data_IF_206761336336
#
_entry.id   IF_206761336336
#
_cell.length_a   1.000
_cell.length_b   1.000
_cell.length_c   1.000
_cell.angle_alpha   90.00
_cell.angle_beta   90.00
_cell.angle_gamma   90.00
#
_symmetry.space_group_name_H-M   'P 1'
#
loop_
_entity.id
_entity.type
_entity.pdbx_description
1 polymer ?
#
# COMPACT_ATOMS: atom_id res chain seq x y z
N UNK A 1 28.45 49.74 34.38
CA UNK A 1 28.68 48.08 34.68
C UNK A 1 27.08 47.98 33.96
N UNK A 2 27.05 48.15 32.04
CA UNK A 2 26.06 48.16 30.98
C UNK A 2 25.92 46.32 30.98
N UNK A 3 25.45 45.55 31.54
CA UNK A 3 25.14 44.36 31.17
C UNK A 3 24.07 44.31 29.61
N UNK A 4 25.07 43.48 28.56
CA UNK A 4 24.22 43.50 27.31
C UNK A 4 23.14 42.22 27.80
N UNK A 5 21.91 42.26 27.90
CA UNK A 5 21.24 40.79 27.32
C UNK A 5 21.05 40.44 25.75
N UNK A 6 21.93 39.46 25.95
CA UNK A 6 22.06 38.83 24.03
C UNK A 6 21.03 38.17 24.05
N UNK A 7 20.31 38.58 22.41
CA UNK A 7 18.95 38.18 22.14
C UNK A 7 19.01 36.71 22.36
N UNK A 8 17.90 35.92 22.61
CA UNK A 8 17.56 34.35 22.47
C UNK A 8 18.25 34.03 21.11
N UNK A 9 18.84 32.86 21.03
CA UNK A 9 19.05 32.53 19.68
C UNK A 9 17.85 31.87 19.21
N UNK A 10 17.92 31.78 17.43
CA UNK A 10 16.91 30.83 17.03
C UNK A 10 16.13 29.56 17.63
N UNK A 11 15.01 29.70 17.94
CA UNK A 11 14.60 28.33 17.94
C UNK A 11 15.38 26.80 17.37
N UNK A 12 16.14 25.86 18.30
CA UNK A 12 16.17 25.22 17.45
C UNK A 12 15.38 24.09 16.46
N UNK A 13 15.94 24.10 15.36
CA UNK A 13 14.88 23.36 14.04
C UNK A 13 14.25 21.74 14.93
N UNK A 14 13.41 21.61 14.29
CA UNK A 14 12.57 20.12 14.70
C UNK A 14 13.36 18.98 14.79
N UNK A 15 13.30 18.23 15.10
CA UNK A 15 14.02 17.17 14.86
C UNK A 15 13.67 16.38 14.05
N UNK A 16 14.60 16.04 13.13
CA UNK A 16 14.85 15.40 11.93
C UNK A 16 13.84 13.89 12.11
N UNK A 17 13.37 13.56 11.75
CA UNK A 17 11.89 12.44 11.81
C UNK A 17 12.64 11.16 11.68
N UNK A 18 12.51 10.76 12.38
CA UNK A 18 12.88 9.13 12.28
C UNK A 18 13.06 8.33 10.71
N UNK A 19 14.24 7.81 10.33
CA UNK A 19 13.89 7.49 9.09
C UNK A 19 12.82 6.09 9.25
N UNK A 20 12.11 5.52 8.03
CA UNK A 20 10.96 5.12 7.96
C UNK A 20 10.03 5.00 9.18
N UNK A 21 9.78 6.30 9.17
CA UNK A 21 8.28 6.67 10.14
C UNK A 21 7.07 7.51 9.09
N UNK A 22 7.64 7.50 8.10
CA UNK A 22 6.36 8.56 7.19
C UNK A 22 5.21 7.54 6.28
N UNK A 23 4.42 7.74 6.18
CA UNK A 23 3.38 6.90 5.69
C UNK A 23 2.22 7.75 5.39
N UNK A 24 1.36 7.12 4.31
CA UNK A 24 -0.10 7.48 3.88
C UNK A 24 -1.25 6.41 4.21
N UNK A 25 -2.56 6.61 4.72
CA UNK A 25 -3.37 5.87 5.11
C UNK A 25 -4.34 6.51 4.02
N UNK A 26 -5.36 5.54 2.96
CA UNK A 26 -6.24 5.83 2.42
C UNK A 26 -7.67 5.68 3.26
N UNK A 27 -8.76 6.27 2.98
CA UNK A 27 -9.91 5.71 3.77
C UNK A 27 -10.70 5.74 2.29
N UNK A 28 -11.93 4.45 2.45
CA UNK A 28 -12.74 3.97 1.62
C UNK A 28 -13.61 5.40 0.35
N UNK A 29 -13.86 6.60 1.46
CA UNK A 29 -14.12 8.16 0.86
C UNK A 29 -13.29 8.47 0.21
N UNK A 30 -12.41 8.50 -0.02
CA UNK A 30 -10.67 9.19 -0.19
C UNK A 30 -10.25 9.93 0.49
N UNK A 31 -10.64 9.91 2.20
CA UNK A 31 -9.65 10.68 2.86
C UNK A 31 -8.39 10.41 2.81
N UNK A 32 -7.14 11.14 3.05
CA UNK A 32 -5.62 10.62 3.30
C UNK A 32 -5.55 11.09 4.70
N UNK A 33 -4.72 10.24 5.21
CA UNK A 33 -4.10 10.76 6.85
C UNK A 33 -2.87 10.49 6.72
N UNK A 34 -1.91 11.43 6.32
CA UNK A 34 -0.43 11.30 6.39
C UNK A 34 0.36 11.49 7.82
N UNK A 35 1.19 10.79 7.97
CA UNK A 35 2.20 10.87 9.26
C UNK A 35 3.51 10.76 9.01
N UNK A 36 4.47 10.86 10.30
CA UNK A 36 5.75 11.49 10.11
C UNK A 36 5.99 12.35 9.47
N UNK A 37 6.81 12.68 8.44
CA UNK A 37 7.01 13.72 7.27
C UNK A 37 6.56 13.19 6.09
N UNK A 38 5.33 12.36 5.85
CA UNK A 38 4.56 12.12 4.58
C UNK A 38 3.89 14.12 4.38
N UNK A 39 3.96 14.30 3.01
CA UNK A 39 3.68 15.61 2.55
C UNK A 39 1.72 15.13 2.64
N UNK A 40 0.92 16.32 2.93
CA UNK A 40 -0.40 15.72 2.22
C UNK A 40 -0.30 16.91 1.14
N UNK A 41 -0.73 16.39 -0.07
CA UNK A 41 -1.13 16.03 -1.15
C UNK A 41 -2.07 16.80 -1.56
N UNK A 42 -2.95 16.68 -0.60
CA UNK A 42 -4.89 16.65 -0.91
C UNK A 42 -5.49 15.05 -1.22
N UNK A 43 -6.72 15.25 -1.00
CA UNK A 43 -7.73 14.07 -0.84
C UNK A 43 -8.98 14.19 -1.66
N UNK A 44 -9.95 12.78 -1.82
CA UNK A 44 -11.00 12.97 -2.40
C UNK A 44 -12.12 12.92 -1.41
N UNK A 45 -11.90 12.91 -0.12
CA UNK A 45 -13.05 13.09 0.70
C UNK A 45 -14.02 13.93 0.72
N UNK A 46 -13.99 15.34 0.14
CA UNK A 46 -15.17 16.05 -0.38
C UNK A 46 -15.68 15.72 -1.25
N UNK A 47 -15.16 14.77 -2.18
CA UNK A 47 -15.92 14.61 -3.38
C UNK A 47 -17.22 13.48 -3.19
N UNK A 48 -17.90 13.94 -4.27
CA UNK A 48 -18.72 12.34 -4.38
C UNK A 48 -18.38 11.28 -5.51
N UNK A 49 -17.52 10.25 -4.61
CA UNK A 49 -16.96 8.87 -5.39
C UNK A 49 -18.93 8.14 -5.82
N UNK A 50 -18.41 7.81 -7.33
CA UNK A 50 -19.20 6.94 -7.50
C UNK A 50 -19.20 5.71 -6.81
N UNK A 51 -17.77 4.94 -6.85
CA UNK A 51 -17.08 3.81 -6.20
C UNK A 51 -16.39 4.26 -5.32
N UNK A 52 -16.16 3.24 -4.16
CA UNK A 52 -15.31 3.40 -3.03
C UNK A 52 -13.53 3.70 -3.39
N UNK A 53 -13.33 4.36 -3.08
CA UNK A 53 -11.45 3.75 -3.26
C UNK A 53 -11.18 2.86 -2.74
N UNK A 54 -9.98 1.78 -3.15
CA UNK A 54 -9.60 0.84 -2.78
C UNK A 54 -8.34 0.45 -2.64
N UNK A 55 -7.53 1.52 -2.88
CA UNK A 55 -6.06 1.57 -2.87
C UNK A 55 -5.48 2.72 -3.40
N UNK A 56 -4.39 2.59 -2.44
CA UNK A 56 -2.99 3.71 -3.25
C UNK A 56 -1.97 3.42 -3.38
N UNK A 57 -1.20 4.41 -3.88
CA UNK A 57 0.65 3.88 -4.43
C UNK A 57 0.85 5.04 -4.53
N UNK A 58 2.38 5.56 -4.06
CA UNK A 58 3.19 6.36 -3.87
C UNK A 58 3.85 7.15 -5.16
N UNK A 59 3.90 8.03 -5.45
CA UNK A 59 4.95 8.53 -6.90
C UNK A 59 6.83 7.85 -5.87
N UNK A 60 7.57 7.57 -6.72
CA UNK A 60 9.03 7.27 -6.32
C UNK A 60 9.23 8.10 -5.93
N UNK A 61 9.17 9.49 -6.33
CA UNK A 61 9.60 10.79 -5.44
C UNK A 61 9.25 11.15 -4.31
N UNK A 62 8.01 10.73 -3.46
CA UNK A 62 7.61 10.78 -2.30
C UNK A 62 6.81 11.95 -2.35
N UNK A 63 6.34 12.71 -3.27
CA UNK A 63 5.73 14.28 -3.23
C UNK A 63 4.26 13.90 -3.98
N UNK A 64 4.06 12.65 -4.29
CA UNK A 64 2.34 12.78 -4.62
C UNK A 64 1.87 11.20 -4.54
N UNK A 65 0.66 11.21 -5.02
CA UNK A 65 0.20 9.68 -4.89
C UNK A 65 -1.40 9.33 -5.69
N UNK A 66 -1.44 8.19 -6.44
CA UNK A 66 -2.60 7.98 -6.71
C UNK A 66 -3.19 7.28 -5.89
N UNK A 67 -4.84 7.38 -5.90
CA UNK A 67 -5.75 6.78 -5.39
C UNK A 67 -6.75 6.03 -6.55
N UNK A 68 -6.92 4.50 -6.52
CA UNK A 68 -8.23 3.95 -7.06
C UNK A 68 -9.37 3.72 -6.70
N UNK A 69 -10.84 3.79 -6.93
CA UNK A 69 -11.44 3.40 -7.12
C UNK A 69 -11.79 1.91 -7.42
N UNK A 70 -12.50 1.37 -7.08
CA UNK A 70 -13.18 -0.16 -7.33
C UNK A 70 -13.34 0.02 -8.70
N UNK A 71 -14.44 1.49 -9.34
CA UNK A 71 -14.49 0.90 -10.90
C UNK A 71 -13.55 1.02 -11.39
N UNK A 72 -12.50 1.53 -11.11
CA UNK A 72 -10.99 1.66 -11.93
C UNK A 72 -11.15 3.31 -12.11
N UNK A 73 -12.08 4.28 -11.68
CA UNK A 73 -11.34 5.86 -11.40
C UNK A 73 -10.01 6.06 -10.87
N UNK A 74 -9.90 6.77 -11.04
CA UNK A 74 -8.40 7.39 -10.43
C UNK A 74 -8.06 8.92 -10.07
N UNK A 75 -7.35 8.98 -9.25
CA UNK A 75 -7.30 10.45 -8.69
C UNK A 75 -5.94 10.17 -8.46
N UNK A 76 -5.61 11.77 -8.69
CA UNK A 76 -4.08 11.88 -9.06
C UNK A 76 -3.74 13.52 -7.71
N UNK A 77 -2.59 13.20 -6.64
CA UNK A 77 -2.31 14.52 -6.03
C UNK A 77 -0.94 14.39 -5.96
N UNK A 78 -0.16 16.15 -5.50
CA UNK A 78 1.16 16.07 -5.94
C UNK A 78 1.72 15.91 -6.89
N UNK A 79 2.58 15.41 -7.44
CA UNK A 79 3.18 15.14 -8.72
C UNK A 79 2.60 14.22 -9.40
N UNK A 80 2.01 13.44 -9.24
CA UNK A 80 1.16 12.12 -9.44
C UNK A 80 0.66 12.37 -10.51
N UNK A 81 1.11 11.88 -11.88
CA UNK A 81 0.47 12.11 -13.56
C UNK A 81 -0.46 11.29 -13.75
N UNK A 82 -1.44 12.15 -14.36
CA UNK A 82 -2.72 10.92 -14.71
C UNK A 82 -2.61 10.27 -16.11
N UNK A 83 -2.46 8.65 -16.26
CA UNK A 83 -1.79 8.10 -17.67
C UNK A 83 -3.69 7.73 -17.87
N UNK A 84 -4.30 7.32 -17.43
CA UNK A 84 -5.53 7.18 -17.80
C UNK A 84 -6.68 6.22 -16.62
N UNK A 85 -7.37 6.04 -17.09
CA UNK A 85 -8.73 4.84 -15.60
C UNK A 85 -9.48 3.78 -16.63
N UNK A 86 -10.07 3.15 -16.09
CA UNK A 86 -11.18 2.32 -16.29
C UNK A 86 -12.15 2.83 -15.68
N UNK A 87 -12.53 4.23 -15.14
CA UNK A 87 -13.89 4.63 -14.63
C UNK A 87 -14.79 5.39 -15.82
N UNK A 88 -15.91 4.82 -15.54
CA UNK A 88 -16.89 4.47 -16.43
C UNK A 88 -16.66 3.48 -17.68
N UNK A 89 -15.93 2.59 -17.55
CA UNK A 89 -15.46 1.16 -18.56
C UNK A 89 -16.28 0.20 -17.89
N UNK A 90 -16.73 -1.03 -18.74
CA UNK A 90 -17.04 -2.04 -18.13
C UNK A 90 -16.04 -2.88 -17.74
N UNK A 91 -16.47 -3.48 -16.03
CA UNK A 91 -15.54 -4.42 -15.65
C UNK A 91 -16.25 -5.69 -15.43
N UNK A 92 -15.48 -6.92 -15.75
CA UNK A 92 -15.70 -8.08 -15.38
C UNK A 92 -16.00 -7.96 -13.82
N UNK A 93 -15.04 -7.61 -13.21
CA UNK A 93 -15.00 -7.53 -11.74
C UNK A 93 -14.32 -6.59 -11.15
N UNK A 94 -14.90 -6.04 -10.17
CA UNK A 94 -13.96 -4.73 -9.40
C UNK A 94 -12.88 -4.51 -9.39
N UNK A 95 -12.06 -3.51 -9.20
CA UNK A 95 -10.65 -3.45 -9.02
C UNK A 95 -10.55 -3.58 -7.85
N UNK A 96 -9.26 -3.85 -7.12
CA UNK A 96 -9.21 -4.40 -5.60
C UNK A 96 -7.73 -3.72 -5.30
N UNK A 97 -7.01 -3.69 -6.00
CA UNK A 97 -5.84 -2.56 -5.99
C UNK A 97 -5.33 -1.95 -7.30
N UNK A 98 -3.67 -1.07 -6.97
CA UNK A 98 -3.13 -0.88 -7.80
C UNK A 98 -1.71 -0.93 -7.64
N UNK A 99 -0.52 -0.88 -8.66
CA UNK A 99 0.57 -0.67 -7.88
C UNK A 99 1.37 0.71 -9.13
N UNK A 100 1.97 1.00 -8.45
CA UNK A 100 2.86 2.16 -9.34
C UNK A 100 4.15 1.56 -10.53
N UNK A 101 4.69 2.14 -11.54
CA UNK A 101 6.16 1.53 -11.80
C UNK A 101 7.15 2.39 -11.26
N UNK A 102 7.85 1.84 -11.77
CA UNK A 102 9.16 2.34 -10.36
C UNK A 102 9.95 3.70 -10.59
N UNK A 103 9.67 4.07 -11.90
CA UNK A 103 10.08 5.71 -12.39
C UNK A 103 8.96 6.20 -12.50
N UNK A 104 7.61 5.62 -11.62
CA UNK A 104 6.62 6.64 -11.63
C UNK A 104 5.94 7.36 -13.39
N UNK A 105 6.47 6.67 -14.58
CA UNK A 105 5.70 7.00 -15.44
C UNK A 105 4.75 6.35 -16.11
N UNK A 106 4.15 5.42 -15.04
CA UNK A 106 2.88 4.69 -15.29
C UNK A 106 2.28 3.87 -13.62
N UNK A 107 1.02 2.95 -14.16
CA UNK A 107 0.49 2.22 -13.11
C UNK A 107 0.33 1.06 -13.61
N UNK A 108 -0.31 -0.36 -12.61
CA UNK A 108 -1.02 -1.18 -13.41
C UNK A 108 -2.80 -0.62 -12.06
N UNK A 109 -3.51 -1.71 -12.58
CA UNK A 109 -4.86 -1.86 -11.93
C UNK A 109 -4.91 -3.92 -11.70
N UNK A 110 -5.10 -3.42 -10.89
CA UNK A 110 -5.60 -5.43 -10.48
C UNK A 110 -7.07 -5.59 -10.13
N UNK A 111 -7.79 -6.41 -11.07
CA UNK A 111 -9.33 -6.60 -10.85
C UNK A 111 -9.66 -7.69 -9.69
N UNK A 112 -10.47 -8.26 -9.10
CA UNK A 112 -10.82 -9.41 -8.62
C UNK A 112 -10.53 -10.44 -8.61
N UNK A 113 -10.64 -10.95 -10.06
CA UNK A 113 -10.01 -12.09 -10.92
C UNK A 113 -8.90 -11.92 -11.56
N UNK A 114 -8.27 -11.38 -11.09
CA UNK A 114 -6.85 -11.10 -11.19
C UNK A 114 -6.60 -10.06 -12.71
N UNK A 115 -7.80 -10.01 -13.62
CA UNK A 115 -7.31 -8.77 -14.74
C UNK A 115 -6.67 -7.74 -14.69
N UNK A 116 -5.56 -7.66 -15.27
CA UNK A 116 -4.85 -6.26 -15.19
C UNK A 116 -4.83 -5.23 -16.32
N UNK A 117 -4.77 -3.63 -16.28
CA UNK A 117 -5.05 -2.85 -16.87
C UNK A 117 -3.63 -1.86 -16.58
N UNK A 118 -3.12 -1.86 -17.48
CA UNK A 118 -1.45 -0.64 -17.52
C UNK A 118 -2.10 0.34 -18.12
N UNK A 119 -1.46 1.03 -17.26
CA UNK A 119 -1.39 2.72 -18.12
C UNK A 119 -0.56 3.48 -18.13
N UNK A 120 -0.30 4.51 -18.70
CA UNK A 120 1.63 4.88 -18.80
C UNK A 120 2.06 4.13 -19.77
N UNK A 121 3.44 4.09 -19.10
CA UNK A 121 4.28 2.82 -19.59
C UNK A 121 4.51 1.14 -18.74
N UNK A 122 3.48 1.25 -18.01
CA UNK A 122 2.93 -0.18 -17.42
C UNK A 122 2.66 -0.95 -18.11
N UNK A 123 3.76 -1.97 -18.73
CA UNK A 123 4.01 -3.32 -19.49
C UNK A 123 2.39 -4.44 -18.67
N UNK A 124 2.16 -5.16 -19.80
CA UNK A 124 1.23 -5.92 -19.51
C UNK A 124 2.28 -7.39 -19.45
N UNK A 125 2.50 -8.16 -18.48
CA UNK A 125 3.29 -9.28 -18.45
C UNK A 125 2.48 -10.54 -18.28
N UNK A 126 0.77 -10.30 -18.04
CA UNK A 126 -0.14 -11.38 -18.24
C UNK A 126 -0.99 -11.24 -17.21
N UNK A 127 -2.11 -11.97 -16.83
CA UNK A 127 -3.24 -12.19 -16.09
C UNK A 127 -4.13 -13.22 -15.79
N UNK A 128 -4.67 -13.25 -14.91
CA UNK A 128 -5.49 -15.01 -14.43
C UNK A 128 -6.97 -14.42 -14.90
N UNK A 129 -7.45 -13.26 -15.16
CA UNK A 129 -8.79 -12.59 -15.83
C UNK A 129 -9.04 -13.54 -17.11
N UNK A 130 -9.47 -14.70 -16.50
CA UNK A 130 -9.75 -15.86 -17.56
C UNK A 130 -9.99 -16.72 -16.88
N UNK A 131 -8.96 -17.23 -16.03
CA UNK A 131 -8.97 -18.28 -15.38
C UNK A 131 -9.97 -18.63 -14.41
N UNK A 132 -10.42 -20.15 -13.74
CA UNK A 132 -10.95 -20.32 -12.85
C UNK A 132 -10.43 -20.06 -11.64
N UNK A 133 -10.34 -18.96 -10.70
CA UNK A 133 -9.46 -19.04 -9.17
C UNK A 133 -10.49 -19.95 -8.36
N UNK A 134 -9.77 -20.35 -7.63
CA UNK A 134 -10.24 -21.02 -6.07
C UNK A 134 -10.33 -19.55 -4.78
N UNK A 135 -10.16 -18.43 -4.96
CA UNK A 135 -10.27 -17.38 -4.28
C UNK A 135 -9.97 -16.44 -5.23
N UNK A 136 -11.04 -15.41 -4.82
CA UNK A 136 -10.49 -13.56 -5.44
C UNK A 136 -9.03 -13.32 -5.16
N UNK A 137 -8.28 -12.71 -6.55
CA UNK A 137 -7.16 -11.75 -6.17
C UNK A 137 -7.73 -10.35 -5.15
N UNK A 138 -7.21 -10.19 -4.04
CA UNK A 138 -6.98 -9.12 -3.09
C UNK A 138 -5.54 -7.93 -3.11
N UNK A 139 -4.96 -8.06 -4.10
CA UNK A 139 -3.18 -7.27 -3.84
C UNK A 139 -2.37 -7.15 -5.07
N UNK A 140 -2.09 -6.69 -5.68
CA UNK A 140 -0.40 -7.04 -6.45
C UNK A 140 0.13 -6.14 -5.44
N UNK A 141 1.66 -6.29 -6.05
CA UNK A 141 3.12 -5.84 -5.93
C UNK A 141 4.09 -5.62 -7.05
N UNK A 142 4.05 -4.82 -7.47
CA UNK A 142 5.09 -4.28 -8.75
C UNK A 142 6.20 -5.12 -8.22
N UNK A 143 7.49 -5.47 -9.10
CA UNK A 143 8.55 -5.33 -9.55
C UNK A 143 9.18 -4.42 -9.40
N UNK A 144 10.44 -4.37 -8.40
CA UNK A 144 11.50 -2.98 -8.47
C UNK A 144 11.85 -2.62 -9.60
N UNK A 145 12.39 -3.53 -10.52
CA UNK A 145 12.55 -3.22 -11.71
C UNK A 145 11.95 -2.87 -12.93
N UNK A 146 10.57 -2.77 -12.85
CA UNK A 146 9.45 -2.67 -13.48
C UNK A 146 9.26 -3.71 -14.77
N UNK A 147 9.98 -4.80 -14.69
CA UNK A 147 9.54 -6.01 -15.27
C UNK A 147 8.58 -6.98 -15.19
N UNK A 148 7.91 -6.90 -14.15
CA UNK A 148 7.08 -7.91 -13.88
C UNK A 148 5.87 -7.39 -12.48
N UNK A 149 5.24 -8.39 -12.02
CA UNK A 149 4.04 -8.19 -10.90
C UNK A 149 4.13 -9.41 -10.12
N UNK A 150 3.51 -9.54 -8.71
CA UNK A 150 3.34 -10.60 -8.27
C UNK A 150 1.43 -10.09 -7.80
N UNK A 151 0.54 -11.38 -8.41
CA UNK A 151 -0.95 -10.88 -7.65
C UNK A 151 -0.90 -12.20 -6.31
N UNK A 152 -1.58 -11.64 -5.72
CA UNK A 152 -2.16 -12.30 -4.35
C UNK A 152 -3.82 -12.68 -4.03
N UNK A 153 -3.75 -14.12 -4.05
CA UNK A 153 -5.53 -14.51 -3.82
C UNK A 153 -5.56 -14.16 -2.27
N UNK A 154 -6.63 -14.50 -1.91
CA UNK A 154 -7.23 -14.04 -0.17
C UNK A 154 -7.02 -15.63 0.49
N UNK A 155 -6.93 -17.03 -0.25
CA UNK A 155 -6.12 -17.81 0.17
C UNK A 155 -4.51 -18.16 0.25
N UNK A 156 -3.83 -16.86 -0.17
CA UNK A 156 -2.72 -16.69 -0.01
C UNK A 156 -1.89 -17.03 -1.33
N UNK A 157 -3.02 -17.67 -2.27
CA UNK A 157 -2.18 -18.13 -3.80
C UNK A 157 -1.35 -17.07 -3.90
N UNK A 158 -0.38 -16.80 -4.53
CA UNK A 158 0.28 -16.43 -5.54
C UNK A 158 0.65 -16.75 -7.25
N UNK A 159 0.65 -15.48 -7.82
CA UNK A 159 0.60 -15.66 -9.27
C UNK A 159 1.83 -14.68 -9.67
N UNK A 160 3.01 -15.26 -10.45
CA UNK A 160 3.99 -14.27 -10.90
C UNK A 160 3.68 -14.00 -12.04
N UNK A 161 3.96 -12.78 -12.56
CA UNK A 161 3.96 -12.37 -14.09
C UNK A 161 5.23 -11.50 -14.74
N UNK A 162 5.76 -11.89 -15.63
CA UNK A 162 7.12 -10.99 -16.25
C UNK A 162 7.95 -12.05 -15.80
N UNK A 163 9.02 -10.78 -15.29
CA UNK A 163 10.84 -11.96 -14.71
C UNK A 163 10.28 -11.93 -13.40
N UNK A 164 9.27 -11.99 -12.34
CA UNK A 164 9.28 -12.43 -11.20
C UNK A 164 9.63 -14.14 -11.01
N UNK A 165 9.68 -13.84 -9.52
CA UNK A 165 10.26 -15.31 -9.18
C UNK A 165 8.91 -15.97 -8.51
N UNK A 166 8.85 -16.95 -8.06
CA UNK A 166 7.64 -17.91 -7.50
C UNK A 166 8.83 -18.66 -6.36
N UNK A 167 8.70 -17.40 -5.01
CA UNK A 167 9.24 -17.78 -3.98
C UNK A 167 8.32 -18.92 -2.95
N UNK A 168 7.02 -19.07 -3.32
CA UNK A 168 6.16 -19.57 -2.00
C UNK A 168 4.57 -18.76 -2.27
N UNK A 169 3.61 -19.16 -1.34
CA UNK A 169 2.49 -19.63 -1.35
C UNK A 169 2.15 -20.02 -0.04
N UNK A 170 0.91 -19.66 0.30
CA UNK A 170 -0.06 -20.35 1.36
C UNK A 170 -1.30 -20.78 0.79
N UNK A 171 -1.44 -20.89 -0.97
CA UNK A 171 -2.41 -21.65 -1.58
C UNK A 171 -2.31 -22.80 -1.28
N UNK A 172 -3.91 -23.82 -0.64
CA UNK A 172 -3.45 -24.88 -0.04
C UNK A 172 -3.45 -25.23 0.87
N UNK A 173 -2.89 -24.28 1.57
CA UNK A 173 -2.70 -24.16 2.92
C UNK A 173 -3.39 -23.76 4.35
N UNK A 174 -3.45 -24.51 5.48
CA UNK A 174 -5.00 -23.65 5.94
C UNK A 174 -4.43 -22.32 6.55
N UNK A 175 -4.86 -21.70 6.57
CA UNK A 175 -5.14 -20.19 6.93
C UNK A 175 -6.13 -19.60 8.66
N UNK A 176 -5.70 -18.82 9.14
CA UNK A 176 -6.51 -18.60 10.50
C UNK A 176 -7.53 -17.59 9.86
N UNK A 177 -7.18 -16.67 8.78
CA UNK A 177 -7.85 -15.44 8.52
C UNK A 177 -7.39 -15.41 7.03
N UNK A 178 -7.95 -14.71 6.26
CA UNK A 178 -8.22 -14.42 4.62
C UNK A 178 -7.06 -13.64 4.27
N UNK A 179 -5.60 -13.57 3.33
CA UNK A 179 -4.91 -12.45 2.83
C UNK A 179 -5.62 -11.60 2.15
N UNK A 180 -5.30 -10.44 2.64
CA UNK A 180 -5.69 -8.93 2.61
C UNK A 180 -4.91 -8.02 1.99
N UNK A 181 -3.57 -8.84 1.63
CA UNK A 181 -2.80 -7.61 1.29
C UNK A 181 -1.56 -8.36 1.04
N UNK A 182 -0.37 -7.92 0.01
CA UNK A 182 1.16 -7.87 0.06
C UNK A 182 1.73 -6.84 0.04
N UNK A 183 3.12 -7.45 0.15
CA UNK A 183 4.06 -5.98 -0.15
C UNK A 183 5.60 -6.93 -0.63
N UNK A 184 6.48 -6.52 -1.55
CA UNK A 184 7.76 -7.01 -2.26
C UNK A 184 8.95 -6.13 -1.47
N UNK A 185 9.76 -7.12 -1.41
CA UNK A 185 11.35 -7.08 -0.79
C UNK A 185 11.79 -5.95 -2.00
N UNK A 186 12.59 -5.18 -1.51
CA UNK A 186 12.70 -3.62 -2.18
C UNK A 186 13.79 -4.49 -3.11
N UNK A 187 14.53 -5.63 -3.48
CA UNK A 187 15.46 -6.26 -4.28
C UNK A 187 14.36 -7.23 -5.08
N UNK A 188 13.27 -7.26 -4.85
CA UNK A 188 12.28 -8.18 -5.61
C UNK A 188 12.45 -9.69 -5.66
N UNK A 189 13.16 -10.16 -4.56
CA UNK A 189 13.74 -11.43 -4.39
C UNK A 189 13.10 -11.97 -3.57
N UNK A 190 11.38 -11.58 -2.82
CA UNK A 190 10.55 -11.95 -1.94
C UNK A 190 9.94 -11.16 -1.63
N UNK A 191 8.69 -11.77 -0.80
CA UNK A 191 7.36 -10.95 -0.55
C UNK A 191 7.09 -11.26 1.17
N UNK A 192 6.06 -10.59 1.37
CA UNK A 192 4.95 -10.54 2.75
C UNK A 192 3.65 -10.79 2.54
N UNK A 193 3.07 -11.32 3.17
CA UNK A 193 1.78 -11.98 2.56
C UNK A 193 0.95 -11.66 4.17
N UNK A 194 -0.12 -10.34 4.07
CA UNK A 194 -0.83 -9.83 5.55
C UNK A 194 -1.73 -10.58 5.22
N UNK A 195 -2.51 -11.23 6.67
CA UNK A 195 -3.84 -11.75 6.88
C UNK A 195 -4.35 -10.76 7.45
N UNK A 196 -5.90 -10.92 7.32
CA UNK A 196 -6.71 -9.70 8.22
C UNK A 196 -6.97 -9.65 9.75
N UNK A 197 -6.26 -10.74 10.23
CA UNK A 197 -6.35 -10.75 11.84
C UNK A 197 -4.15 -10.58 12.18
N UNK A 198 -3.51 -9.70 11.07
CA UNK A 198 -2.31 -9.28 11.04
C UNK A 198 -1.41 -10.20 11.13
N UNK A 199 -2.07 -11.66 10.85
CA UNK A 199 -0.47 -12.63 10.23
C UNK A 199 0.30 -12.38 9.42
N UNK A 200 1.48 -12.64 9.35
CA UNK A 200 2.56 -12.04 8.51
C UNK A 200 3.08 -13.45 8.18
N UNK A 201 3.40 -13.76 6.55
CA UNK A 201 3.79 -14.63 5.98
C UNK A 201 4.96 -14.18 4.46
N UNK A 202 6.05 -14.71 4.74
CA UNK A 202 7.06 -14.05 4.57
C UNK A 202 7.94 -15.43 3.77
N UNK A 203 7.86 -15.33 2.54
CA UNK A 203 8.49 -15.75 1.32
C UNK A 203 9.80 -15.31 0.39
N UNK A 204 10.66 -16.18 0.39
CA UNK A 204 11.90 -15.75 -0.98
C UNK A 204 12.62 -15.44 0.84
N UNK A 205 13.66 -14.38 0.17
CA UNK A 205 14.17 -13.45 1.28
C UNK A 205 14.14 -12.55 1.87
N UNK A 206 12.48 -12.25 2.07
CA UNK A 206 11.79 -11.74 2.82
C UNK A 206 12.43 -11.94 4.22
N UNK A 207 12.71 -11.31 5.16
CA UNK A 207 12.75 -11.75 6.88
C UNK A 207 11.33 -11.26 7.83
N UNK A 208 11.25 -12.22 8.27
CA UNK A 208 10.14 -12.24 9.65
C UNK A 208 10.47 -10.50 10.61
N UNK A 209 10.29 -9.93 10.43
CA UNK A 209 10.29 -8.37 11.54
C UNK A 209 8.82 -8.79 12.55
N UNK A 210 7.86 -9.51 12.81
CA UNK A 210 6.96 -9.75 13.51
C UNK A 210 5.38 -9.61 12.64
N UNK A 211 4.81 -9.72 14.18
CA UNK A 211 3.38 -10.00 13.43
C UNK A 211 1.91 -9.47 14.36
N UNK A 212 0.83 -8.48 14.09
CA UNK A 212 -0.28 -8.62 14.75
C UNK A 212 -0.97 -10.07 15.14
N UNK A 213 -0.67 -10.65 14.50
CA UNK A 213 -1.16 -12.78 14.47
C UNK A 213 -1.14 -12.70 15.67
N UNK A 214 -2.46 -13.25 16.55
CA UNK A 214 -2.62 -13.98 17.72
C UNK A 214 -2.68 -12.59 18.65
N UNK A 215 -2.89 -11.55 18.12
CA UNK A 215 -3.14 -9.90 19.31
C UNK A 215 -4.56 -9.83 18.63
N UNK A 216 -5.98 -9.86 19.98
CA UNK A 216 -6.97 -9.06 19.46
C UNK A 216 -6.25 -7.68 18.95
N UNK A 217 -7.20 -8.04 17.52
CA UNK A 217 -7.08 -6.52 16.95
C UNK A 217 -8.97 -5.98 17.17
N UNK A 218 -8.81 -4.28 17.32
CA UNK A 218 -9.99 -4.01 17.12
C UNK A 218 -10.88 -3.72 16.24
N UNK A 219 -10.08 -3.89 15.02
CA UNK A 219 -10.85 -4.23 13.32
C UNK A 219 -9.78 -4.66 12.73
N UNK A 220 -9.86 -5.62 11.73
CA UNK A 220 -8.98 -6.38 10.61
C UNK A 220 -8.51 -5.26 10.19
N UNK A 221 -7.04 -6.10 9.99
CA UNK A 221 -6.17 -5.59 9.15
C UNK A 221 -6.46 -5.16 7.87
N UNK A 222 -6.24 -4.46 6.89
CA UNK A 222 -6.57 -4.52 5.37
C UNK A 222 -5.62 -4.27 4.34
N UNK A 223 -4.40 -3.93 5.32
CA UNK A 223 -3.39 -4.00 4.00
C UNK A 223 -2.11 -3.32 4.55
N UNK A 224 -0.97 -3.69 4.36
CA UNK A 224 0.42 -3.39 4.52
C UNK A 224 1.51 -2.71 3.35
N UNK A 225 2.60 -1.93 4.31
CA UNK A 225 3.32 -1.72 3.19
C UNK A 225 4.71 -1.68 3.84
N UNK A 226 5.48 -2.02 3.02
CA UNK A 226 7.08 -2.50 3.08
C UNK A 226 8.32 -0.81 3.22
N UNK A 227 9.13 -0.70 4.25
CA UNK A 227 10.01 0.31 4.30
C UNK A 227 10.62 0.14 3.02
N UNK A 228 11.18 1.69 2.68
CA UNK A 228 11.96 1.62 1.60
C UNK A 228 13.19 0.80 0.89
N UNK A 229 13.81 0.74 2.31
CA UNK A 229 14.98 -0.43 2.50
C UNK A 229 15.09 -1.79 2.56
N UNK A 230 13.36 -2.23 2.70
CA UNK A 230 13.17 -3.73 3.33
C UNK A 230 13.78 -4.06 4.15
N UNK A 231 13.73 -3.28 5.64
CA UNK A 231 14.04 -3.67 7.21
C UNK A 231 12.94 -3.53 7.94
N UNK A 232 11.69 -3.41 7.47
CA UNK A 232 10.60 -3.63 8.13
C UNK A 232 9.34 -3.22 7.61
N UNK A 233 8.42 -3.21 8.04
CA UNK A 233 7.01 -3.09 7.68
C UNK A 233 6.00 -2.45 8.36
N UNK A 234 4.81 -1.60 7.90
CA UNK A 234 3.39 -1.19 8.46
C UNK A 234 2.15 -2.25 8.18
N UNK A 235 1.41 -2.42 9.22
CA UNK A 235 0.11 -3.15 8.87
C UNK A 235 -1.04 -2.51 9.13
N UNK A 236 -1.77 -1.74 8.76
CA UNK A 236 -2.91 -1.09 9.18
C UNK A 236 -4.17 -1.74 8.78
N UNK A 237 -5.05 -1.47 9.95
CA UNK A 237 -6.60 -1.78 10.09
C UNK A 237 -7.13 -0.53 9.42
N UNK A 238 -8.66 -1.38 9.69
CA UNK A 238 -9.48 -0.91 9.16
C UNK A 238 -10.08 0.59 9.58
N UNK A 239 -10.03 0.42 10.69
CA UNK A 239 -10.21 1.58 12.23
C UNK A 239 -8.53 2.61 12.30
N UNK A 240 -8.01 2.13 11.54
CA UNK A 240 -6.85 3.23 10.94
C UNK A 240 -5.45 3.10 12.08
N UNK A 241 -5.62 2.02 12.75
CA UNK A 241 -4.64 1.63 13.56
C UNK A 241 -3.40 0.86 12.99
N UNK A 242 -2.14 1.59 13.14
CA UNK A 242 -0.73 0.81 12.77
C UNK A 242 -0.39 0.59 13.54
N UNK A 243 0.56 -0.86 13.17
CA UNK A 243 1.59 -1.51 13.55
C UNK A 243 3.14 -1.79 12.90
N UNK A 244 3.91 -1.20 13.63
CA UNK A 244 5.19 -1.70 12.42
C UNK A 244 6.07 -2.53 13.12
N UNK A 245 6.73 -2.49 12.53
CA UNK A 245 7.74 -4.10 12.42
C UNK A 245 9.08 -3.92 11.69
N UNK A 246 10.39 -4.34 12.49
CA UNK A 246 11.32 -4.20 12.17
C UNK A 246 11.85 -2.83 12.04
N UNK A 247 12.30 -2.16 11.54
CA UNK A 247 12.85 -0.64 11.62
C UNK A 247 12.21 0.13 11.57
N UNK A 248 10.94 -0.42 11.16
CA UNK A 248 10.07 0.84 10.81
C UNK A 248 9.50 1.32 11.99
N UNK A 249 9.24 3.04 12.14
CA UNK A 249 8.60 3.95 13.59
C UNK A 249 7.87 4.19 13.30
N UNK A 250 6.76 4.46 14.77
CA UNK A 250 5.73 4.50 14.69
C UNK A 250 5.40 6.87 14.41
N UNK A 251 4.74 6.78 13.28
CA UNK A 251 4.34 7.79 12.88
C UNK A 251 3.34 8.52 13.05
N UNK A 252 2.54 7.42 13.82
CA UNK A 252 1.33 8.38 14.42
C UNK A 252 -0.05 6.87 13.77
N UNK A 253 -1.10 7.28 14.19
CA UNK A 253 -2.18 6.75 14.23
C UNK A 253 -3.75 7.07 14.13
N UNK A 254 -4.48 6.82 13.19
CA UNK A 254 -6.16 7.17 13.53
C UNK A 254 -6.76 5.68 14.82
N UNK A 255 -6.25 5.12 15.31
CA UNK A 255 -6.93 3.65 16.04
C UNK A 255 -7.41 4.94 16.84
N UNK A 256 -8.59 4.52 17.34
CA UNK A 256 -9.36 5.12 18.56
C UNK A 256 -10.19 6.44 17.93
N UNK A 257 -9.72 6.82 16.45
CA UNK A 257 -10.75 7.80 16.51
C UNK A 257 -11.96 7.31 15.52
N UNK A 258 -13.01 8.41 14.97
CA UNK A 258 -14.16 8.14 14.39
C UNK A 258 -13.93 8.32 13.22
N UNK A 259 -13.36 7.47 12.45
CA UNK A 259 -13.42 7.75 10.73
C UNK A 259 -15.16 7.69 10.16
N UNK A 260 -14.92 8.83 8.94
CA UNK A 260 -16.16 9.03 8.33
C UNK A 260 -16.41 7.43 7.14
N UNK A 261 -15.18 6.50 7.21
CA UNK A 261 -15.25 5.43 6.44
C UNK A 261 -14.11 4.85 6.87
N UNK A 262 -14.27 3.66 6.37
CA UNK A 262 -13.23 2.65 7.04
C UNK A 262 -11.60 2.46 6.16
N UNK A 263 -10.01 2.50 6.85
CA UNK A 263 -9.48 2.80 6.09
C UNK A 263 -9.56 1.61 5.13
N UNK A 264 -9.25 1.46 3.68
CA UNK A 264 -8.78 0.46 3.12
C UNK A 264 -7.13 0.20 2.39
N UNK A 265 -5.97 0.99 2.80
CA UNK A 265 -4.85 0.88 2.35
C UNK A 265 -3.58 1.88 3.02
N UNK A 266 -2.46 1.41 2.53
CA UNK A 266 -1.46 2.19 3.25
C UNK A 266 0.04 1.90 2.07
N UNK A 267 0.41 3.47 2.09
CA UNK A 267 1.75 3.56 1.11
C UNK A 267 2.44 3.91 2.30
N UNK A 268 4.04 3.67 1.92
CA UNK A 268 4.86 4.20 2.44
C UNK A 268 5.33 5.23 2.00
N UNK A 269 5.63 6.39 3.02
CA UNK A 269 6.60 7.55 2.23
C UNK A 269 7.93 7.65 1.99
N UNK A 270 8.63 7.57 0.90
CA UNK A 270 9.94 7.31 0.31
C UNK A 270 10.10 8.86 0.42
N UNK A 271 11.09 9.42 1.71
CA UNK A 271 12.00 10.59 1.89
C UNK A 271 13.48 10.30 1.22
#
# INVERSE_FOLDING_TARGET
FSGSAGLPGPPSPPPAAAPNSSSWMAAADGGIFNFGNAGFFGSAGSLRLNRPVVGIAPTPSGNGYWLVASDGGIFTYGDAAYFGSMGGKPLNKPIVGMASTPDGGGYWLVASDGGIFGFGDAGFFGSTGGLHLNRPIVGMAAAPDGLGYWLVASDGGIFSFGNTAFDGSMGGKPLNKPIVGMAATSDGLGYWLVASDGGIFNFGDAGFHGSAGGVPLNRPAVGMAASADGGGYWIVASDGGIFNYGDTNFGGSEGGMRLNQPIVGIAGAHS
#
